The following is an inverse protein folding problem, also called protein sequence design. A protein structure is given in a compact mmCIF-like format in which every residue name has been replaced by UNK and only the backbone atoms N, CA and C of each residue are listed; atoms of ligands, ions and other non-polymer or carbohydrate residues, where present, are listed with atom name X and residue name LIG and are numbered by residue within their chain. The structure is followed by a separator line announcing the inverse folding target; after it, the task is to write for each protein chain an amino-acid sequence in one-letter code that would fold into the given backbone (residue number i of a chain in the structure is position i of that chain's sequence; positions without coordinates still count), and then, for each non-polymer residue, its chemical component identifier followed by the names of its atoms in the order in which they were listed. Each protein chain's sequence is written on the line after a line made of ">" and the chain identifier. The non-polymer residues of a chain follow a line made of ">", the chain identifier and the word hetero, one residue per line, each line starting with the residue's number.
data_IF_509760008555
#
_entry.id   IF_509760008555
#
_cell.length_a   1.000
_cell.length_b   1.000
_cell.length_c   1.000
_cell.angle_alpha   90.00
_cell.angle_beta   90.00
_cell.angle_gamma   90.00
#
_symmetry.space_group_name_H-M   'P 1'
#
loop_
_entity.id
_entity.type
_entity.pdbx_description
1 polymer ?
#
# COMPACT_ATOMS: atom_id res chain seq x y z
N UNK A 1 13.46 -10.19 -67.31
CA UNK A 1 12.72 -9.70 -66.47
C UNK A 1 13.36 -8.16 -65.51
N UNK A 2 13.13 -6.95 -66.16
CA UNK A 2 13.23 -5.84 -66.43
C UNK A 2 12.80 -5.07 -65.13
N UNK A 3 13.58 -5.27 -64.27
CA UNK A 3 12.64 -4.64 -62.63
C UNK A 3 12.84 -3.14 -62.87
N UNK A 4 11.66 -2.41 -63.13
CA UNK A 4 11.62 -0.80 -63.30
C UNK A 4 11.95 0.15 -61.95
N UNK A 5 13.18 0.66 -62.53
CA UNK A 5 13.81 1.49 -61.83
C UNK A 5 12.93 2.26 -61.24
N UNK A 6 11.70 2.95 -61.67
CA UNK A 6 10.70 3.68 -60.91
C UNK A 6 9.41 3.58 -60.04
N UNK A 7 9.93 2.30 -60.04
CA UNK A 7 9.20 1.73 -58.56
C UNK A 7 9.63 2.13 -57.80
N UNK A 8 11.57 2.04 -57.54
CA UNK A 8 12.46 1.90 -56.27
C UNK A 8 12.18 3.64 -56.04
N UNK A 9 12.05 4.95 -57.39
CA UNK A 9 12.28 6.23 -57.29
C UNK A 9 10.82 6.37 -56.62
N UNK A 10 9.41 5.64 -56.88
CA UNK A 10 8.14 6.24 -56.38
C UNK A 10 8.09 5.39 -54.51
N UNK A 11 8.63 3.97 -54.62
CA UNK A 11 8.89 3.69 -53.29
C UNK A 11 9.41 5.05 -52.22
N UNK A 12 10.72 5.34 -52.95
CA UNK A 12 11.48 6.28 -52.02
C UNK A 12 10.83 7.45 -51.48
N UNK A 13 9.92 8.45 -52.62
CA UNK A 13 9.98 9.41 -52.90
C UNK A 13 8.30 9.54 -51.49
N UNK A 14 7.79 8.18 -51.46
CA UNK A 14 6.72 7.71 -50.65
C UNK A 14 7.04 7.51 -49.63
N UNK A 15 7.89 7.11 -49.08
CA UNK A 15 8.85 6.67 -47.89
C UNK A 15 9.31 8.08 -47.35
N UNK A 16 9.47 8.57 -47.89
CA UNK A 16 10.30 10.18 -47.61
C UNK A 16 9.25 11.14 -47.25
N UNK A 17 7.77 11.03 -47.56
CA UNK A 17 6.70 11.84 -47.42
C UNK A 17 6.41 11.80 -46.10
N UNK A 18 6.22 9.64 -46.25
CA UNK A 18 5.77 9.07 -44.65
C UNK A 18 6.45 9.84 -43.68
N UNK A 19 7.67 9.64 -43.78
CA UNK A 19 8.66 10.02 -42.70
C UNK A 19 8.79 11.47 -42.29
N UNK A 20 8.57 12.29 -43.31
CA UNK A 20 7.92 14.05 -43.03
C UNK A 20 7.26 13.53 -42.10
N UNK A 21 5.60 13.15 -42.94
CA UNK A 21 4.67 13.22 -41.99
C UNK A 21 4.68 12.84 -40.73
N UNK A 22 5.08 11.86 -40.65
CA UNK A 22 5.09 11.68 -38.45
C UNK A 22 5.80 12.32 -38.19
N UNK A 23 7.27 12.58 -39.01
CA UNK A 23 8.36 14.16 -37.74
C UNK A 23 7.25 14.67 -37.31
N UNK A 24 6.14 15.47 -38.81
CA UNK A 24 5.38 16.56 -37.90
C UNK A 24 4.63 16.24 -37.17
N UNK A 25 3.88 15.05 -37.29
CA UNK A 25 2.66 14.23 -36.42
C UNK A 25 3.50 14.20 -34.72
N UNK A 26 4.34 13.76 -34.44
CA UNK A 26 5.38 13.87 -33.47
C UNK A 26 6.00 15.11 -33.14
N UNK A 27 6.16 16.13 -33.64
CA UNK A 27 6.64 17.36 -33.37
C UNK A 27 5.24 18.47 -33.07
N UNK A 28 3.96 18.32 -33.52
CA UNK A 28 2.81 18.20 -33.23
C UNK A 28 2.07 17.62 -31.61
N UNK A 29 2.29 16.58 -32.01
CA UNK A 29 1.43 16.33 -30.35
C UNK A 29 2.81 16.54 -29.36
N UNK A 30 4.15 17.28 -29.69
CA UNK A 30 5.13 17.40 -28.24
C UNK A 30 4.56 18.53 -27.92
N UNK A 31 4.36 19.85 -28.81
CA UNK A 31 3.81 21.01 -28.94
C UNK A 31 2.62 21.05 -27.86
N UNK A 32 1.70 20.19 -28.50
CA UNK A 32 0.21 20.47 -27.79
C UNK A 32 -0.29 19.76 -26.47
N UNK A 33 0.67 19.22 -26.22
CA UNK A 33 1.37 18.60 -24.56
C UNK A 33 1.67 19.51 -23.82
N UNK A 34 2.84 20.24 -24.18
CA UNK A 34 3.25 21.31 -23.65
C UNK A 34 2.56 22.66 -23.94
N UNK A 35 1.68 23.12 -24.67
CA UNK A 35 0.83 24.23 -24.66
C UNK A 35 -0.38 23.52 -23.64
N UNK A 36 -0.85 22.44 -23.64
CA UNK A 36 -1.92 21.98 -22.90
C UNK A 36 -1.59 21.96 -21.49
N UNK A 37 -0.12 22.00 -21.16
CA UNK A 37 0.34 22.10 -19.32
C UNK A 37 0.34 23.40 -18.97
N UNK A 38 1.04 24.03 -19.89
CA UNK A 38 0.88 25.69 -19.91
C UNK A 38 -0.65 26.53 -19.64
N UNK A 39 -1.68 25.80 -20.76
CA UNK A 39 -2.69 26.30 -20.93
C UNK A 39 -3.58 26.13 -19.38
N UNK A 40 -3.54 24.43 -19.08
CA UNK A 40 -4.19 24.01 -17.31
C UNK A 40 -3.45 24.86 -16.32
N UNK A 41 -1.97 25.37 -16.27
CA UNK A 41 -1.24 26.31 -15.52
C UNK A 41 -1.95 27.27 -15.41
N UNK A 42 -2.05 28.06 -16.15
CA UNK A 42 -2.55 29.60 -16.29
C UNK A 42 -4.16 29.20 -15.97
N UNK A 43 -4.78 28.43 -16.01
CA UNK A 43 -6.01 28.38 -15.60
C UNK A 43 -6.19 27.79 -14.55
N UNK A 44 -4.96 27.17 -13.92
CA UNK A 44 -5.09 26.94 -12.53
C UNK A 44 -4.93 27.43 -11.88
N UNK A 45 -4.03 28.66 -12.08
CA UNK A 45 -2.98 30.28 -11.46
C UNK A 45 -4.32 30.88 -11.16
N UNK A 46 -5.20 31.53 -12.59
CA UNK A 46 -5.93 31.79 -12.63
C UNK A 46 -7.36 31.64 -11.63
N UNK A 47 -7.41 30.89 -11.52
CA UNK A 47 -8.64 30.57 -10.67
C UNK A 47 -8.30 30.60 -9.51
N UNK A 48 -7.10 29.72 -8.79
CA UNK A 48 -6.52 29.46 -7.75
C UNK A 48 -6.40 31.45 -7.13
N UNK A 49 -5.99 32.06 -7.82
CA UNK A 49 -5.60 33.58 -7.32
C UNK A 49 -7.06 34.31 -7.78
N UNK A 50 -7.98 33.78 -7.85
CA UNK A 50 -9.45 34.67 -8.22
C UNK A 50 -9.31 35.40 -6.82
N UNK A 51 -9.90 36.50 -7.16
CA UNK A 51 -10.41 37.64 -6.55
C UNK A 51 -11.93 38.62 -7.11
N UNK A 52 -12.87 38.78 -6.29
CA UNK A 52 -14.00 39.62 -6.58
C UNK A 52 -13.43 41.39 -6.36
N UNK A 53 -12.83 41.60 -6.40
CA UNK A 53 -12.35 42.98 -5.84
C UNK A 53 -11.65 42.91 -7.27
N UNK A 54 -10.74 42.01 -8.33
CA UNK A 54 -10.38 42.49 -9.45
C UNK A 54 -11.76 43.02 -10.33
N UNK A 55 -10.85 43.93 -11.22
CA UNK A 55 -11.96 44.45 -12.77
C UNK A 55 -11.78 43.35 -13.42
N UNK A 56 -13.24 42.91 -13.79
CA UNK A 56 -13.01 41.39 -14.77
C UNK A 56 -15.00 42.20 -15.42
N UNK A 57 -15.46 40.93 -16.60
CA UNK A 57 -16.51 41.09 -17.39
C UNK A 57 -17.86 41.48 -16.68
N UNK A 58 -17.73 40.69 -15.64
CA UNK A 58 -19.01 40.58 -14.68
C UNK A 58 -19.00 41.57 -13.25
N UNK A 59 -17.88 42.06 -12.91
CA UNK A 59 -17.68 43.00 -11.82
C UNK A 59 -16.50 43.98 -12.26
N UNK A 60 -17.08 45.35 -11.77
CA UNK A 60 -16.27 46.20 -12.02
C UNK A 60 -15.01 46.71 -11.29
N UNK A 61 -14.89 45.49 -10.25
CA UNK A 61 -14.01 45.74 -8.89
C UNK A 61 -13.92 46.95 -8.12
N UNK A 62 -12.37 47.29 -7.41
CA UNK A 62 -12.00 48.20 -6.85
C UNK A 62 -11.47 49.50 -7.60
N UNK A 63 -11.17 49.09 -9.07
CA UNK A 63 -10.05 49.70 -10.02
C UNK A 63 -8.83 49.99 -9.62
N UNK A 64 -8.49 48.91 -8.75
CA UNK A 64 -6.94 49.05 -8.52
C UNK A 64 -6.25 47.92 -9.81
N UNK A 65 -5.04 47.89 -9.57
CA UNK A 65 -4.16 46.86 -10.28
C UNK A 65 -4.55 45.15 -9.75
N UNK A 66 -4.57 44.50 -10.85
CA UNK A 66 -5.11 43.12 -10.25
C UNK A 66 -4.39 42.50 -9.51
N UNK A 67 -5.37 41.55 -8.65
CA UNK A 67 -4.75 40.90 -7.62
C UNK A 67 -4.36 39.60 -8.17
N UNK A 68 -4.98 38.86 -9.45
CA UNK A 68 -4.75 37.84 -10.29
C UNK A 68 -3.65 37.70 -9.95
N UNK A 69 -2.44 36.31 -9.96
CA UNK A 69 -1.46 36.51 -10.23
C UNK A 69 -0.60 36.49 -11.94
N UNK A 70 -1.95 35.94 -12.73
CA UNK A 70 -1.90 36.12 -13.97
C UNK A 70 -2.23 38.01 -14.62
N UNK A 71 -2.62 38.98 -13.90
CA UNK A 71 -2.93 40.26 -14.12
C UNK A 71 -4.04 40.12 -14.55
N UNK A 72 -4.65 41.25 -15.52
CA UNK A 72 -6.12 41.31 -15.76
C UNK A 72 -6.59 39.95 -16.80
N UNK A 73 -5.53 39.46 -17.44
CA UNK A 73 -6.18 38.58 -17.93
C UNK A 73 -6.43 37.08 -17.54
N UNK A 74 -6.20 37.26 -16.10
CA UNK A 74 -6.12 35.80 -15.08
C UNK A 74 -7.52 36.61 -14.95
N UNK A 75 -7.50 37.29 -13.64
CA UNK A 75 -9.06 38.04 -13.83
C UNK A 75 -10.19 37.50 -14.45
N UNK A 76 -10.10 37.79 -15.85
CA UNK A 76 -11.36 37.74 -16.72
C UNK A 76 -11.24 36.10 -16.84
N UNK A 77 -10.27 35.47 -17.22
CA UNK A 77 -10.85 33.61 -17.33
C UNK A 77 -11.20 33.31 -15.97
N UNK A 78 -10.81 33.58 -14.84
CA UNK A 78 -11.36 32.98 -13.79
C UNK A 78 -12.44 33.68 -13.28
N UNK A 79 -12.95 35.31 -13.78
CA UNK A 79 -14.28 35.83 -13.51
C UNK A 79 -15.14 34.83 -14.01
N UNK A 80 -14.75 34.77 -15.75
CA UNK A 80 -16.11 33.40 -16.90
C UNK A 80 -15.93 32.54 -16.37
N UNK A 81 -14.55 31.73 -16.09
CA UNK A 81 -15.08 30.49 -15.57
C UNK A 81 -16.04 29.86 -14.32
N UNK A 82 -15.76 30.93 -13.23
CA UNK A 82 -16.33 31.17 -12.06
C UNK A 82 -18.27 31.55 -12.07
N UNK A 83 -18.45 32.57 -13.57
CA UNK A 83 -19.59 33.13 -13.65
C UNK A 83 -20.08 31.81 -14.76
N UNK A 84 -19.43 31.32 -15.17
CA UNK A 84 -20.28 30.39 -16.18
C UNK A 84 -20.97 29.15 -15.33
N UNK A 85 -19.93 28.45 -14.43
CA UNK A 85 -19.79 27.49 -14.13
C UNK A 85 -20.11 27.20 -12.56
N UNK A 86 -19.70 28.65 -11.85
CA UNK A 86 -19.76 28.20 -10.16
C UNK A 86 -18.48 27.30 -9.70
N UNK A 87 -18.70 26.62 -8.64
CA UNK A 87 -17.55 26.02 -8.06
C UNK A 87 -17.38 24.68 -8.73
N UNK A 88 -18.16 24.54 -9.74
CA UNK A 88 -18.30 23.18 -10.55
C UNK A 88 -17.20 23.21 -11.74
N UNK A 89 -17.05 24.78 -12.08
CA UNK A 89 -15.39 24.36 -12.63
C UNK A 89 -14.71 23.83 -12.66
N UNK A 90 -14.21 23.48 -10.81
CA UNK A 90 -13.33 22.79 -10.57
C UNK A 90 -13.24 21.24 -11.26
N UNK A 91 -14.65 20.60 -11.36
CA UNK A 91 -14.33 19.45 -12.40
C UNK A 91 -14.15 19.86 -13.44
N UNK A 92 -14.54 20.74 -14.41
CA UNK A 92 -13.95 20.41 -15.49
C UNK A 92 -11.94 20.65 -15.51
N UNK A 93 -11.80 20.87 -14.69
CA UNK A 93 -9.88 21.58 -14.28
C UNK A 93 -9.55 20.17 -14.14
N UNK A 94 -10.83 19.19 -12.99
CA UNK A 94 -9.63 17.70 -12.77
C UNK A 94 -9.84 17.16 -14.22
N UNK A 95 -10.62 16.91 -14.80
CA UNK A 95 -11.00 16.10 -15.86
C UNK A 95 -10.55 16.51 -17.50
N UNK A 96 -9.82 17.39 -17.05
CA UNK A 96 -8.93 18.19 -18.15
C UNK A 96 -7.59 17.95 -17.81
N UNK A 97 -6.86 18.26 -16.49
CA UNK A 97 -5.90 17.51 -16.03
C UNK A 97 -5.77 16.33 -16.24
N UNK A 98 -6.54 15.47 -15.82
CA UNK A 98 -6.43 13.56 -16.13
C UNK A 98 -6.02 13.94 -17.68
N UNK A 99 -7.24 14.23 -18.26
CA UNK A 99 -7.30 13.90 -19.46
C UNK A 99 -5.46 14.31 -20.38
N UNK A 100 -4.94 15.47 -19.96
CA UNK A 100 -3.61 16.05 -19.75
C UNK A 100 -2.83 14.61 -19.34
N UNK A 101 -2.88 14.15 -17.96
CA UNK A 101 -1.90 13.45 -17.46
C UNK A 101 -1.64 12.06 -18.40
N UNK A 102 -3.17 11.56 -18.80
CA UNK A 102 -3.33 10.35 -19.72
C UNK A 102 -2.65 10.39 -21.22
N UNK A 103 -2.78 11.63 -21.70
CA UNK A 103 -1.61 11.69 -22.89
C UNK A 103 -0.24 11.88 -22.80
N UNK A 104 -0.21 12.63 -21.77
CA UNK A 104 1.73 12.58 -21.34
C UNK A 104 1.74 11.47 -20.99
N UNK A 105 1.03 10.49 -20.09
CA UNK A 105 1.55 8.73 -19.63
C UNK A 105 1.37 7.66 -20.68
N UNK A 106 0.65 8.25 -21.93
CA UNK A 106 0.75 7.31 -22.93
C UNK A 106 2.40 7.44 -23.77
N UNK A 107 2.64 8.80 -23.97
CA UNK A 107 3.80 9.74 -24.18
C UNK A 107 4.82 9.15 -23.89
N UNK A 108 5.03 9.04 -22.33
CA UNK A 108 5.99 8.27 -21.64
C UNK A 108 6.49 6.92 -21.47
N UNK A 109 5.30 6.03 -21.53
CA UNK A 109 5.26 4.95 -22.50
C UNK A 109 5.46 4.16 -23.81
N UNK A 110 6.80 5.42 -24.08
CA UNK A 110 6.92 5.38 -25.78
C UNK A 110 6.53 4.43 -26.70
N UNK A 111 4.76 5.27 -26.89
CA UNK A 111 4.20 5.10 -28.30
C UNK A 111 4.03 3.75 -28.94
N UNK A 112 3.62 2.76 -27.61
CA UNK A 112 3.51 1.50 -28.75
C UNK A 112 1.99 1.19 -29.24
N UNK A 113 1.75 1.86 -30.16
CA UNK A 113 0.42 2.09 -31.03
C UNK A 113 0.37 0.82 -31.86
N UNK A 114 1.79 0.52 -31.83
CA UNK A 114 1.73 -0.79 -32.65
C UNK A 114 1.84 -2.15 -32.03
N UNK A 115 1.73 -2.24 -30.68
CA UNK A 115 1.36 -3.39 -29.85
C UNK A 115 -0.69 -3.37 -29.46
N UNK A 116 -0.82 -2.53 -29.65
CA UNK A 116 -2.25 -2.37 -29.64
C UNK A 116 -3.71 -2.51 -30.60
N UNK A 117 -3.00 -2.47 -31.39
CA UNK A 117 -3.33 -2.87 -32.77
C UNK A 117 -3.34 -3.65 -33.09
N UNK A 118 -2.30 -5.11 -32.45
CA UNK A 118 -2.46 -6.33 -32.82
C UNK A 118 -2.63 -7.56 -31.53
N UNK A 119 -2.96 -6.62 -30.71
CA UNK A 119 -3.99 -7.80 -29.79
C UNK A 119 -5.70 -7.43 -29.43
N UNK A 120 -6.56 -6.27 -30.37
CA UNK A 120 -7.72 -6.11 -30.53
C UNK A 120 -8.77 -6.89 -32.17
N UNK A 121 -8.18 -8.13 -31.23
CA UNK A 121 -9.08 -8.73 -32.40
C UNK A 121 -9.87 -9.07 -31.30
N UNK A 122 -11.67 -9.64 -31.36
CA UNK A 122 -12.36 -10.27 -30.81
C UNK A 122 -13.09 -9.35 -29.58
N UNK A 123 -13.60 -8.45 -29.73
CA UNK A 123 -14.72 -7.74 -28.70
C UNK A 123 -15.01 -6.84 -28.52
N UNK A 124 -16.13 -6.30 -29.45
CA UNK A 124 -16.46 -4.94 -29.47
C UNK A 124 -16.05 -3.55 -28.49
N UNK A 125 -14.85 -2.90 -28.61
CA UNK A 125 -14.42 -2.10 -28.05
C UNK A 125 -14.96 -0.73 -28.15
N UNK A 126 -15.76 0.00 -27.32
CA UNK A 126 -17.28 1.07 -28.07
C UNK A 126 -15.77 1.86 -28.91
N UNK A 127 -16.46 2.42 -30.33
CA UNK A 127 -15.94 3.08 -30.67
C UNK A 127 -15.30 4.26 -30.47
N UNK A 128 -13.74 5.20 -30.73
CA UNK A 128 -13.87 6.01 -29.83
C UNK A 128 -14.55 6.90 -29.84
N UNK A 129 -15.26 7.58 -30.67
CA UNK A 129 -16.27 8.54 -30.71
C UNK A 129 -17.41 7.91 -29.39
N UNK A 130 -17.72 6.43 -29.13
CA UNK A 130 -19.09 6.24 -28.09
C UNK A 130 -18.05 6.66 -26.65
N UNK A 131 -16.19 6.21 -26.80
CA UNK A 131 -15.89 6.89 -25.49
C UNK A 131 -15.94 7.83 -25.36
N UNK A 132 -15.64 8.86 -26.03
CA UNK A 132 -15.90 9.90 -26.08
C UNK A 132 -17.31 11.13 -25.60
N UNK A 133 -18.09 10.30 -26.36
CA UNK A 133 -19.42 10.63 -26.12
C UNK A 133 -19.94 10.32 -24.77
N UNK A 134 -19.57 9.43 -24.45
CA UNK A 134 -19.75 8.70 -22.98
C UNK A 134 -19.25 9.34 -21.72
N UNK A 135 -17.85 10.12 -21.95
CA UNK A 135 -17.30 10.78 -21.33
C UNK A 135 -17.69 12.03 -21.24
N UNK A 136 -18.33 13.25 -22.38
CA UNK A 136 -18.87 14.34 -22.27
C UNK A 136 -20.27 14.54 -22.19
N UNK A 137 -20.63 13.08 -22.03
CA UNK A 137 -22.32 13.15 -21.24
C UNK A 137 -22.12 13.03 -20.27
N UNK A 138 -21.34 12.18 -19.59
CA UNK A 138 -20.73 12.20 -17.58
C UNK A 138 -20.16 13.63 -17.82
N UNK A 139 -19.48 14.11 -18.18
CA UNK A 139 -18.47 15.49 -17.87
C UNK A 139 -20.03 16.40 -17.73
N UNK A 140 -21.44 16.56 -18.77
CA UNK A 140 -22.45 17.42 -18.53
C UNK A 140 -23.28 16.80 -17.47
N UNK A 141 -23.54 15.59 -17.13
CA UNK A 141 -24.24 15.35 -16.03
C UNK A 141 -23.56 15.92 -14.58
N UNK A 142 -22.21 15.27 -14.64
CA UNK A 142 -21.42 15.93 -13.12
C UNK A 142 -21.48 17.04 -12.97
N UNK A 143 -21.63 18.23 -13.91
CA UNK A 143 -21.36 19.47 -13.70
C UNK A 143 -22.46 20.32 -13.63
N UNK A 144 -23.81 19.58 -14.46
CA UNK A 144 -24.92 20.09 -13.78
C UNK A 144 -25.65 19.56 -12.59
N UNK A 145 -25.46 18.53 -12.47
CA UNK A 145 -25.58 17.85 -10.74
C UNK A 145 -25.00 18.53 -9.71
N UNK A 146 -23.77 18.93 -9.88
CA UNK A 146 -23.10 19.88 -9.00
C UNK A 146 -22.91 21.31 -8.79
N UNK A 147 -23.52 22.19 -10.00
CA UNK A 147 -23.93 23.29 -9.95
C UNK A 147 -25.53 23.59 -9.55
N UNK A 148 -26.18 22.25 -9.82
CA UNK A 148 -27.98 21.73 -9.38
C UNK A 148 -27.90 22.07 -7.56
N UNK A 149 -26.22 21.28 -6.80
CA UNK A 149 -26.29 21.16 -5.50
C UNK A 149 -25.91 22.59 -4.94
N UNK A 150 -24.48 22.70 -5.82
CA UNK A 150 -24.07 24.61 -5.59
C UNK A 150 -25.21 25.37 -5.29
N UNK A 151 -26.10 25.43 -6.29
CA UNK A 151 -27.30 26.36 -6.48
C UNK A 151 -28.30 26.36 -5.23
N UNK A 152 -28.47 24.97 -4.73
CA UNK A 152 -29.39 24.47 -3.76
C UNK A 152 -28.69 24.79 -2.19
N UNK A 153 -27.43 24.58 -2.31
CA UNK A 153 -26.87 24.25 -0.80
C UNK A 153 -25.91 25.45 -0.53
N UNK A 154 -25.06 26.01 -1.63
CA UNK A 154 -24.09 26.43 -1.05
C UNK A 154 -24.02 28.08 -1.37
N UNK A 155 -24.97 28.18 -0.22
CA UNK A 155 -26.06 30.08 -0.70
C UNK A 155 -24.59 31.07 0.50
N UNK A 156 -23.83 30.43 1.44
CA UNK A 156 -23.18 30.87 1.93
C UNK A 156 -22.04 31.23 1.13
N UNK A 157 -21.34 30.51 0.61
CA UNK A 157 -20.03 30.35 -0.25
C UNK A 157 -20.61 31.55 -1.60
N UNK A 158 -21.54 31.92 -1.70
CA UNK A 158 -22.15 32.41 -3.29
C UNK A 158 -21.53 34.12 -3.09
N UNK A 159 -21.12 34.74 -1.91
CA UNK A 159 -20.74 35.81 -1.76
C UNK A 159 -19.11 36.25 -2.29
N UNK A 160 -18.39 34.78 -2.21
CA UNK A 160 -17.13 34.66 -3.20
C UNK A 160 -17.45 34.52 -4.50
N UNK A 161 -18.32 34.94 -4.81
CA UNK A 161 -18.40 34.33 -6.44
C UNK A 161 -19.48 35.62 -7.47
N UNK A 162 -18.38 36.03 -8.42
CA UNK A 162 -19.18 37.21 -9.54
C UNK A 162 -20.99 36.47 -9.70
N UNK A 163 -21.32 35.94 -9.33
CA UNK A 163 -22.65 35.51 -9.81
C UNK A 163 -23.29 34.11 -9.04
N UNK A 164 -24.18 33.19 -9.37
CA UNK A 164 -24.95 31.96 -8.59
C UNK A 164 -23.60 31.05 -7.96
N UNK A 165 -23.81 30.36 -7.07
CA UNK A 165 -22.97 29.39 -6.32
C UNK A 165 -22.75 28.24 -7.27
N UNK A 166 -24.16 27.98 -7.88
CA UNK A 166 -23.79 26.99 -9.40
C UNK A 166 -23.59 27.58 -11.17
N UNK A 167 -22.82 28.62 -11.04
CA UNK A 167 -22.92 29.16 -12.54
C UNK A 167 -23.99 29.25 -12.85
N UNK A 168 -24.63 29.38 -14.34
CA UNK A 168 -25.68 29.17 -15.63
C UNK A 168 -26.39 28.10 -15.25
N UNK A 169 -25.64 27.08 -15.42
CA UNK A 169 -26.31 25.70 -15.61
C UNK A 169 -27.33 25.84 -13.80
N UNK A 170 -26.63 25.79 -12.58
CA UNK A 170 -27.13 25.78 -11.55
C UNK A 170 -28.47 26.57 -11.13
N UNK A 171 -28.03 28.08 -11.52
CA UNK A 171 -29.48 28.78 -11.68
C UNK A 171 -30.58 28.79 -12.58
N UNK A 172 -30.56 27.69 -13.52
CA UNK A 172 -31.56 27.27 -14.48
C UNK A 172 -32.50 25.72 -13.97
N UNK A 173 -31.55 25.04 -13.31
CA UNK A 173 -31.11 23.78 -12.90
C UNK A 173 -32.08 23.72 -11.58
N UNK A 174 -31.45 24.19 -10.66
CA UNK A 174 -31.51 24.61 -8.92
C UNK A 174 -33.42 24.85 -9.04
N UNK A 175 -33.87 25.97 -9.21
CA UNK A 175 -35.37 26.21 -9.24
C UNK A 175 -36.26 24.99 -9.71
N UNK A 176 -35.81 24.49 -11.02
CA UNK A 176 -36.43 23.40 -11.57
C UNK A 176 -36.28 21.75 -10.98
N UNK A 177 -35.23 21.75 -9.88
CA UNK A 177 -35.15 20.82 -9.06
C UNK A 177 -35.77 21.00 -7.74
N UNK A 178 -36.43 21.69 -7.44
CA UNK A 178 -36.55 22.46 -6.54
C UNK A 178 -38.07 22.19 -6.37
N UNK A 179 -38.53 22.73 -7.46
CA UNK A 179 -40.33 22.90 -8.30
C UNK A 179 -40.74 21.30 -7.86
N UNK A 180 -39.89 20.45 -9.19
CA UNK A 180 -40.20 19.68 -9.52
C UNK A 180 -40.09 18.07 -8.32
N UNK A 181 -39.12 17.91 -7.36
CA UNK A 181 -38.48 16.84 -6.55
C UNK A 181 -38.52 17.58 -5.34
N UNK A 182 -38.70 18.97 -5.16
CA UNK A 182 -38.67 19.40 -3.89
C UNK A 182 -37.34 19.54 -3.19
N UNK A 183 -36.97 19.84 -1.90
CA UNK A 183 -35.45 20.35 -1.15
C UNK A 183 -34.72 18.88 -0.80
N UNK A 184 -35.61 17.85 -0.65
CA UNK A 184 -34.72 16.70 -0.29
C UNK A 184 -34.43 15.79 -1.67
N UNK A 185 -35.48 15.61 -2.61
CA UNK A 185 -35.71 15.02 -3.67
C UNK A 185 -34.56 15.73 -4.65
N UNK A 186 -34.37 16.54 -5.25
CA UNK A 186 -33.77 17.18 -5.92
C UNK A 186 -31.92 17.16 -5.33
N UNK A 187 -31.86 17.22 -4.32
CA UNK A 187 -30.60 16.66 -3.60
C UNK A 187 -30.07 15.52 -4.02
N UNK A 188 -31.10 14.41 -3.67
CA UNK A 188 -30.80 12.84 -3.45
C UNK A 188 -30.39 12.61 -5.36
N UNK A 189 -31.14 13.26 -6.41
CA UNK A 189 -31.21 13.00 -7.29
C UNK A 189 -29.82 13.67 -7.98
N UNK A 190 -29.36 14.71 -7.52
CA UNK A 190 -28.12 15.38 -8.30
C UNK A 190 -26.87 15.04 -7.90
N UNK A 191 -26.86 14.22 -6.33
CA UNK A 191 -26.03 13.17 -5.51
C UNK A 191 -25.85 12.19 -6.13
N UNK A 192 -26.98 11.37 -6.75
CA UNK A 192 -27.09 10.12 -7.42
C UNK A 192 -26.45 10.40 -9.02
N UNK A 193 -26.67 11.59 -9.61
CA UNK A 193 -26.45 11.62 -11.25
C UNK A 193 -25.13 12.32 -11.06
N UNK A 194 -24.28 12.64 -9.96
CA UNK A 194 -22.56 13.72 -9.67
C UNK A 194 -22.04 12.76 -9.30
N UNK A 195 -22.44 11.15 -8.77
CA UNK A 195 -22.09 10.11 -8.61
C UNK A 195 -21.92 9.02 -9.76
N UNK A 196 -22.65 8.88 -10.91
CA UNK A 196 -22.71 8.21 -12.19
C UNK A 196 -21.85 9.17 -12.70
N UNK A 197 -22.17 10.52 -12.96
CA UNK A 197 -20.88 11.43 -13.73
C UNK A 197 -19.85 11.38 -13.65
N UNK A 198 -19.04 11.34 -12.24
CA UNK A 198 -17.79 11.24 -11.44
C UNK A 198 -17.10 9.75 -12.09
N UNK A 199 -17.93 8.76 -12.11
CA UNK A 199 -17.52 7.47 -12.27
C UNK A 199 -17.33 7.74 -13.79
N UNK A 200 -18.34 8.08 -15.16
CA UNK A 200 -18.01 8.30 -16.06
C UNK A 200 -16.87 9.00 -16.85
N UNK A 201 -16.23 10.22 -16.06
CA UNK A 201 -15.52 11.10 -16.21
C UNK A 201 -14.01 10.46 -15.99
N UNK A 202 -13.87 9.84 -14.37
CA UNK A 202 -12.57 9.66 -14.21
C UNK A 202 -12.38 8.18 -14.64
N UNK A 203 -13.44 7.55 -15.34
CA UNK A 203 -13.08 6.12 -15.49
C UNK A 203 -13.12 5.23 -14.26
N UNK A 204 -13.23 5.27 -13.35
CA UNK A 204 -13.72 4.41 -12.55
C UNK A 204 -14.74 3.57 -11.97
N UNK A 205 -14.80 2.33 -11.21
CA UNK A 205 -15.87 1.80 -10.30
C UNK A 205 -16.08 1.95 -8.95
N UNK A 206 -17.16 2.86 -8.53
CA UNK A 206 -17.63 2.69 -7.17
C UNK A 206 -17.53 1.30 -6.53
N UNK A 207 -17.74 0.35 -6.79
CA UNK A 207 -17.68 -0.97 -6.13
C UNK A 207 -16.30 -1.03 -6.04
N UNK A 208 -15.61 -1.29 -7.35
CA UNK A 208 -13.74 -1.30 -7.24
C UNK A 208 -13.37 -0.16 -6.00
N UNK A 209 -13.94 1.19 -6.19
CA UNK A 209 -13.22 2.06 -4.71
C UNK A 209 -13.88 1.71 -3.73
N UNK A 210 -15.16 1.21 -3.46
CA UNK A 210 -15.36 0.75 -1.69
C UNK A 210 -14.62 -0.36 -1.22
N UNK A 211 -14.31 -1.64 -2.46
CA UNK A 211 -13.60 -2.93 -2.05
C UNK A 211 -12.28 -2.35 -1.22
N UNK A 212 -11.64 -1.34 -2.35
CA UNK A 212 -10.24 -0.90 -2.12
C UNK A 212 -10.03 -0.41 -0.96
N UNK A 213 -11.00 0.76 -0.45
CA UNK A 213 -11.22 1.73 0.46
C UNK A 213 -11.82 1.10 1.96
N UNK A 214 -12.44 -0.37 1.84
CA UNK A 214 -12.68 -1.05 2.87
C UNK A 214 -11.45 -1.51 2.94
N UNK A 215 -10.95 -2.41 2.25
CA UNK A 215 -9.47 -3.46 2.15
C UNK A 215 -8.60 -2.42 3.20
N UNK A 216 -8.24 -1.02 2.62
CA UNK A 216 -7.34 -0.56 3.32
C UNK A 216 -8.19 -0.03 4.89
N UNK A 217 -9.46 0.17 5.29
CA UNK A 217 -9.42 0.83 6.50
C UNK A 217 -9.33 -0.90 7.64
N UNK A 218 -9.78 -2.37 6.84
CA UNK A 218 -9.05 -3.23 7.52
C UNK A 218 -7.81 -3.08 7.79
N UNK A 219 -6.96 -3.17 6.78
CA UNK A 219 -5.47 -3.42 7.43
C UNK A 219 -4.98 -2.22 8.37
N UNK A 220 -5.47 -0.75 8.13
CA UNK A 220 -5.62 0.08 8.92
C UNK A 220 -5.57 -0.63 10.29
N UNK A 221 -6.70 -1.20 10.86
CA UNK A 221 -7.34 -1.66 11.98
C UNK A 221 -6.42 -2.72 12.35
N UNK A 222 -6.14 -3.56 11.72
CA UNK A 222 -4.97 -5.12 11.74
C UNK A 222 -3.66 -4.39 12.18
N UNK A 223 -3.02 -3.30 11.61
CA UNK A 223 -1.82 -2.84 11.63
C UNK A 223 -2.10 -2.37 13.48
N UNK A 224 -3.06 -1.62 13.21
CA UNK A 224 -2.94 -1.25 14.50
C UNK A 224 -3.00 -1.98 16.19
N UNK A 225 -3.72 -3.28 15.76
CA UNK A 225 -3.98 -4.37 16.56
C UNK A 225 -2.58 -4.79 16.63
N UNK A 226 -2.06 -5.18 15.77
CA UNK A 226 -0.85 -6.00 15.70
C UNK A 226 0.63 -5.08 16.49
N UNK A 227 0.33 -3.79 16.63
CA UNK A 227 1.04 -2.75 17.06
C UNK A 227 0.81 -2.79 18.64
N UNK A 228 -0.32 -2.86 19.01
CA UNK A 228 -0.79 -3.04 20.49
C UNK A 228 -0.60 -4.33 21.34
N UNK A 229 -0.83 -5.19 20.46
CA UNK A 229 -0.32 -6.71 20.61
C UNK A 229 1.00 -6.86 21.00
N UNK A 230 1.99 -6.09 20.37
CA UNK A 230 2.98 -6.60 20.13
C UNK A 230 4.02 -5.67 21.68
N UNK A 231 3.49 -4.42 21.81
CA UNK A 231 3.54 -3.22 22.80
C UNK A 231 3.51 -4.56 24.06
N UNK A 232 2.37 -5.23 24.15
CA UNK A 232 2.15 -6.10 25.30
C UNK A 232 2.88 -7.45 25.54
N UNK A 233 2.93 -7.77 24.32
CA UNK A 233 3.94 -9.09 24.64
C UNK A 233 5.59 -8.73 24.73
N UNK A 234 6.38 -7.24 24.51
CA UNK A 234 7.79 -6.89 24.89
C UNK A 234 7.21 -6.40 26.35
N UNK A 235 6.40 -5.73 26.97
CA UNK A 235 5.96 -5.41 28.24
C UNK A 235 5.93 -7.31 29.20
N UNK A 236 5.16 -7.89 28.72
CA UNK A 236 5.60 -9.26 29.21
C UNK A 236 6.56 -9.92 29.24
N UNK A 237 7.41 -9.84 27.89
CA UNK A 237 8.53 -10.25 27.99
C UNK A 237 9.90 -9.74 28.70
N UNK A 238 9.67 -8.05 29.20
CA UNK A 238 10.37 -7.91 30.23
C UNK A 238 9.95 -8.20 31.66
N UNK A 239 8.69 -8.11 32.12
CA UNK A 239 8.50 -8.68 33.17
C UNK A 239 8.51 -10.50 34.02
N UNK A 240 9.11 -10.91 32.47
CA UNK A 240 9.08 -12.58 32.85
C UNK A 240 10.85 -11.76 32.58
N UNK A 241 11.89 -11.33 32.02
CA UNK A 241 12.79 -11.24 31.96
C UNK A 241 13.38 -10.54 33.48
N UNK A 242 12.45 -9.65 34.18
CA UNK A 242 13.15 -9.45 35.21
C UNK A 242 12.70 -10.36 36.57
N UNK A 243 11.38 -10.86 36.17
CA UNK A 243 11.50 -12.08 37.70
C UNK A 243 12.40 -13.08 37.56
N UNK A 244 13.38 -13.39 36.06
CA UNK A 244 14.40 -14.36 36.26
C UNK A 244 15.97 -13.92 36.80
N UNK A 245 15.67 -12.50 36.44
CA UNK A 245 17.02 -12.14 37.73
C UNK A 245 16.53 -11.88 38.59
N UNK A 246 15.27 -11.36 39.55
CA UNK A 246 15.58 -11.52 41.10
C UNK A 246 15.25 -13.08 41.14
N UNK A 247 14.83 -14.32 40.64
CA UNK A 247 15.18 -15.52 41.36
C UNK A 247 16.67 -15.66 41.08
N UNK A 248 17.37 -15.92 40.05
CA UNK A 248 19.13 -15.52 40.09
C UNK A 248 19.56 -15.06 41.19
N UNK A 249 19.22 -14.06 41.77
CA UNK A 249 19.87 -13.13 42.63
C UNK A 249 19.16 -13.46 44.16
N UNK A 250 17.72 -14.08 44.27
CA UNK A 250 17.37 -15.02 45.67
C UNK A 250 18.44 -16.18 45.88
N UNK A 251 18.50 -16.78 44.61
CA UNK A 251 19.17 -18.16 44.57
C UNK A 251 20.84 -17.89 44.98
N UNK A 252 21.21 -16.84 44.55
CA UNK A 252 22.82 -15.90 44.48
C UNK A 252 22.81 -15.73 46.48
N UNK A 253 21.64 -14.71 46.63
CA UNK A 253 21.72 -14.54 48.50
C UNK A 253 21.46 -15.61 48.82
N UNK A 254 20.77 -16.75 48.81
CA UNK A 254 20.57 -17.95 49.73
C UNK A 254 21.81 -18.51 49.22
N UNK A 255 22.87 -18.61 48.46
CA UNK A 255 24.25 -19.20 48.43
C UNK A 255 24.79 -18.32 49.33
N UNK A 256 24.88 -17.28 49.36
CA UNK A 256 25.99 -15.98 50.17
C UNK A 256 25.26 -15.47 50.98
N UNK A 257 24.14 -16.38 51.90
CA UNK A 257 24.12 -16.06 53.33
C UNK A 257 24.62 -16.77 54.01
N UNK A 258 25.29 -16.44 54.92
CA UNK A 258 26.29 -17.28 56.03
C UNK A 258 25.32 -18.60 56.45
N UNK A 259 25.84 -19.45 55.49
CA UNK A 259 24.88 -21.22 55.90
C UNK A 259 25.15 -21.10 57.63
N UNK A 260 23.99 -21.66 57.82
CA UNK A 260 23.81 -21.91 59.05
C UNK A 260 24.71 -23.23 59.12
N UNK A 261 26.09 -23.65 59.97
CA UNK A 261 26.88 -24.45 59.47
C UNK A 261 26.23 -26.08 58.90
N UNK A 262 26.54 -26.03 57.86
CA UNK A 262 26.97 -27.54 56.95
C UNK A 262 27.87 -27.65 57.62
N UNK A 263 28.56 -28.97 58.19
CA UNK A 263 29.07 -29.11 58.56
C UNK A 263 30.53 -29.10 57.79
N UNK A 264 31.94 -28.46 57.78
CA UNK A 264 32.31 -28.87 56.49
C UNK A 264 33.15 -30.05 56.39
N UNK A 265 32.46 -30.78 54.86
CA UNK A 265 33.26 -32.01 54.42
C UNK A 265 34.56 -31.83 53.95
N UNK A 266 35.58 -32.47 55.31
CA UNK A 266 36.80 -31.96 54.50
C UNK A 266 37.14 -32.84 53.24
N UNK A 267 37.90 -32.04 52.77
CA UNK A 267 38.46 -32.62 51.31
C UNK A 267 39.19 -34.14 51.59
N UNK A 268 38.58 -35.25 52.17
CA UNK A 268 39.00 -36.56 52.05
C UNK A 268 39.34 -36.54 50.46
N UNK A 269 40.63 -36.97 49.98
CA UNK A 269 41.27 -37.78 49.13
C UNK A 269 40.02 -39.23 49.07
N UNK A 270 39.45 -39.01 47.55
CA UNK A 270 38.65 -39.90 47.55
C UNK A 270 38.90 -41.35 47.46
N UNK A 271 38.28 -41.82 48.84
CA UNK A 271 38.06 -42.98 49.35
C UNK A 271 37.40 -43.61 48.01
N UNK A 272 37.85 -44.80 47.96
CA UNK A 272 37.40 -45.59 46.31
C UNK A 272 35.99 -45.75 46.80
N UNK A 273 35.31 -45.49 45.93
CA UNK A 273 33.87 -45.94 45.78
C UNK A 273 33.92 -47.40 45.89
N UNK A 274 33.69 -48.12 46.75
CA UNK A 274 33.24 -49.38 47.44
C UNK A 274 32.13 -49.25 46.39
N UNK A 275 32.12 -49.93 45.18
CA UNK A 275 30.70 -50.18 44.46
C UNK A 275 30.02 -51.29 44.80
N UNK A 276 28.50 -50.96 45.82
CA UNK A 276 28.34 -52.01 46.85
C UNK A 276 27.55 -53.29 46.33
N UNK A 277 28.67 -54.49 46.72
CA UNK A 277 28.55 -55.50 46.45
C UNK A 277 27.04 -56.35 46.55
N UNK A 278 26.22 -56.99 45.48
CA UNK A 278 25.38 -57.30 45.59
C UNK A 278 24.79 -58.25 46.76
N UNK A 279 23.95 -58.39 47.69
CA UNK A 279 23.64 -59.43 48.97
C UNK A 279 24.11 -60.53 48.47
N UNK A 280 23.34 -60.85 47.18
CA UNK A 280 23.25 -62.38 46.71
C UNK A 280 24.63 -63.12 46.22
N UNK A 281 25.69 -62.10 45.95
CA UNK A 281 27.52 -62.69 46.13
C UNK A 281 27.80 -62.89 47.44
N UNK A 282 27.09 -62.46 48.48
CA UNK A 282 27.63 -62.71 49.90
C UNK A 282 27.43 -63.97 50.28
N UNK A 283 26.00 -64.30 50.08
CA UNK A 283 25.15 -65.42 50.76
C UNK A 283 25.21 -66.85 50.46
N UNK A 284 26.04 -66.74 48.81
CA UNK A 284 25.97 -68.06 47.87
C UNK A 284 27.70 -68.46 48.22
N UNK A 285 28.72 -67.72 48.28
CA UNK A 285 29.63 -67.67 48.69
C UNK A 285 30.26 -68.76 50.24
N UNK A 286 29.17 -68.72 50.84
CA UNK A 286 29.32 -69.16 52.54
C UNK A 286 29.06 -70.91 51.96
N UNK A 287 30.16 -71.71 51.80
CA UNK A 287 29.68 -73.11 51.53
C UNK A 287 28.62 -74.05 53.02
N UNK A 288 27.30 -74.22 52.54
CA UNK A 288 26.83 -75.07 53.42
C UNK A 288 27.35 -75.76 54.07
N UNK A 289 27.38 -76.13 55.93
CA UNK A 289 28.11 -76.86 56.25
C UNK A 289 27.05 -78.05 56.97
N UNK A 290 25.45 -78.01 56.16
CA UNK A 290 24.80 -79.24 55.96
C UNK A 290 24.55 -79.50 54.83
N UNK A 291 24.22 -81.02 54.65
CA UNK A 291 24.04 -81.48 52.94
C UNK A 291 22.25 -81.67 52.51
N UNK A 292 21.62 -81.06 53.64
CA UNK A 292 20.04 -81.02 53.13
C UNK A 292 19.33 -79.99 52.92
N UNK A 293 19.78 -79.39 52.36
CA UNK A 293 18.84 -77.98 51.54
C UNK A 293 18.41 -78.49 49.65
N UNK A 294 17.39 -78.10 48.85
CA UNK A 294 16.85 -78.36 48.17
C UNK A 294 17.65 -77.78 47.06
N UNK A 295 17.90 -78.19 45.78
CA UNK A 295 18.61 -77.44 44.59
C UNK A 295 18.04 -76.14 44.51
N UNK A 296 18.66 -74.83 44.53
CA UNK A 296 18.54 -73.37 44.05
C UNK A 296 18.50 -74.15 42.22
N UNK A 297 17.34 -73.56 41.85
CA UNK A 297 17.01 -73.85 39.94
C UNK A 297 18.20 -73.20 39.50
N UNK A 298 19.00 -72.04 39.82
CA UNK A 298 19.80 -70.95 38.81
C UNK A 298 21.74 -71.48 39.35
N UNK A 299 22.53 -71.40 38.26
CA UNK A 299 23.80 -71.68 37.89
C UNK A 299 24.41 -70.62 38.92
N UNK A 300 25.25 -71.13 39.98
CA UNK A 300 25.87 -70.60 41.08
C UNK A 300 26.95 -69.35 39.77
N UNK A 301 26.84 -68.03 40.77
CA UNK A 301 28.02 -66.72 40.28
C UNK A 301 29.30 -67.03 40.22
N UNK A 302 29.86 -67.81 40.96
CA UNK A 302 30.84 -68.58 40.64
C UNK A 302 31.99 -68.74 39.39
N UNK A 303 30.85 -69.44 38.76
CA UNK A 303 31.09 -69.36 37.23
C UNK A 303 31.26 -68.57 36.28
N UNK A 304 31.07 -67.26 36.82
CA UNK A 304 31.74 -66.06 35.92
C UNK A 304 33.25 -65.79 36.58
N UNK A 305 33.90 -65.41 35.48
CA UNK A 305 35.27 -64.63 35.90
C UNK A 305 35.30 -63.38 36.36
N UNK A 306 35.88 -63.29 37.45
CA UNK A 306 36.51 -62.13 38.17
C UNK A 306 36.25 -60.72 37.47
N UNK A 307 35.45 -59.56 37.71
CA UNK A 307 36.04 -58.11 36.95
C UNK A 307 36.93 -57.67 37.20
N UNK A 308 37.84 -57.80 35.68
CA UNK A 308 39.17 -56.88 35.76
C UNK A 308 39.35 -55.90 36.46
N UNK A 309 40.42 -55.35 37.19
CA UNK A 309 40.27 -54.71 38.62
C UNK A 309 40.71 -53.43 37.95
N UNK A 310 41.62 -53.39 36.75
CA UNK A 310 42.13 -52.42 35.69
C UNK A 310 41.28 -52.27 34.32
N UNK A 311 40.93 -51.52 34.21
CA UNK A 311 40.32 -51.59 33.10
C UNK A 311 41.49 -50.30 31.87
N UNK A 312 42.12 -50.50 31.21
CA UNK A 312 42.93 -49.62 30.68
C UNK A 312 42.09 -48.73 29.80
N UNK A 313 41.98 -47.40 30.48
CA UNK A 313 41.15 -46.77 29.75
C UNK A 313 42.56 -45.77 28.69
N UNK A 314 41.57 -45.37 27.50
CA UNK A 314 42.97 -44.57 26.56
C UNK A 314 43.31 -43.42 26.74
N UNK A 315 44.59 -43.23 26.86
CA UNK A 315 44.98 -42.06 27.31
C UNK A 315 44.29 -40.92 26.42
N UNK A 316 44.22 -39.67 26.88
CA UNK A 316 44.06 -38.49 26.40
C UNK A 316 44.54 -37.99 25.12
N UNK A 317 46.35 -38.07 25.29
CA UNK A 317 46.91 -38.19 23.96
C UNK A 317 46.35 -38.68 22.79
N UNK A 318 46.17 -40.30 22.95
CA UNK A 318 45.87 -40.97 21.88
C UNK A 318 44.38 -40.45 21.40
N UNK A 319 43.28 -39.85 21.86
CA UNK A 319 42.12 -39.66 21.57
C UNK A 319 42.50 -38.14 20.77
N UNK A 320 43.50 -37.04 21.23
CA UNK A 320 44.07 -36.07 20.50
C UNK A 320 44.15 -36.24 19.29
N UNK A 321 45.60 -37.49 19.24
CA UNK A 321 46.08 -37.52 17.96
C UNK A 321 45.25 -38.62 17.11
N UNK A 322 44.32 -39.15 17.08
CA UNK A 322 43.10 -39.37 16.22
C UNK A 322 42.22 -38.32 15.59
N UNK A 323 42.06 -37.52 16.61
CA UNK A 323 40.75 -36.37 15.87
C UNK A 323 41.90 -35.24 15.11
N UNK A 324 42.95 -35.34 15.57
CA UNK A 324 43.80 -34.57 14.59
C UNK A 324 43.97 -35.23 13.07
N UNK A 325 44.04 -36.16 12.68
CA UNK A 325 43.80 -36.49 11.48
C UNK A 325 42.37 -36.82 11.09
#
# INVERSE_FOLDING_TARGET
>A
MTYSLHNLAGQRAAAGQDASRDGWRRFSSEISLVLGFIALAVWLVSMVTYSPLDTAWSTSGVGAAANNRLGQPGAWLADASYYLLGYSVWWCFAAAARAWLGAFARRLRGGDDAFAHQTMDAGAAPSRALAQAWFWLGLVLLVCASAALEWTRFYSHEANLPGHGGGIPGYFLGPLGMQWLGFTGSGLVAISVGVLGSAMVFGFSWLLLAERLGAWLFAQIETRREKIAFEEDIALGQQAAQARAQVLVEERQEESAPSQAKPAVRVVEAAPVELPKSERVQKERQKPLFQDLPDTKLPQVDLLDAALTRQETVAAETLEMTSRM
#
